data_IF_269552289380
#
_entry.id   IF_269552289380
#
_cell.length_a   1.000
_cell.length_b   1.000
_cell.length_c   1.000
_cell.angle_alpha   90.00
_cell.angle_beta   90.00
_cell.angle_gamma   90.00
#
_symmetry.space_group_name_H-M   'P 1'
#
loop_
_entity.id
_entity.type
_entity.pdbx_description
1 polymer ?
#
# COMPACT_ATOMS: atom_id res chain seq x y z
N UNK A 1 -9.95 -11.60 -8.12
CA UNK A 1 -9.59 -10.91 -7.42
C UNK A 1 -10.00 -10.91 -6.06
N UNK A 2 -9.27 -10.71 -5.37
CA UNK A 2 -9.13 -11.24 -3.77
C UNK A 2 -8.82 -9.89 -2.85
N UNK A 3 -10.27 -9.26 -2.27
CA UNK A 3 -9.99 -8.21 -1.67
C UNK A 3 -9.92 -8.31 -0.04
N UNK A 4 -8.89 -7.85 0.51
CA UNK A 4 -8.88 -7.61 2.00
C UNK A 4 -9.97 -6.48 2.79
N UNK A 5 -9.99 -7.25 3.85
CA UNK A 5 -10.83 -5.99 4.83
C UNK A 5 -12.46 -5.48 4.80
N UNK A 6 -13.03 -5.77 3.08
CA UNK A 6 -14.66 -5.72 2.78
C UNK A 6 -15.52 -6.56 2.85
N UNK A 7 -16.47 -6.56 2.89
CA UNK A 7 -17.71 -7.43 3.10
C UNK A 7 -17.83 -8.03 1.59
N UNK A 8 -17.95 -9.09 1.12
CA UNK A 8 -18.32 -9.70 -0.24
C UNK A 8 -19.06 -11.19 0.08
N UNK A 9 -20.25 -11.54 -0.95
CA UNK A 9 -20.27 -12.89 -0.61
C UNK A 9 -19.37 -14.12 -1.43
N UNK A 10 -19.68 -14.74 -1.53
CA UNK A 10 -19.08 -16.18 -1.81
C UNK A 10 -19.02 -15.83 -3.48
N UNK A 11 -19.37 -15.65 -3.97
CA UNK A 11 -19.01 -15.32 -5.83
C UNK A 11 -18.45 -13.92 -5.73
N UNK A 12 -18.58 -13.25 -5.07
CA UNK A 12 -17.44 -12.29 -4.78
C UNK A 12 -16.38 -12.08 -4.19
N UNK A 13 -16.02 -13.28 -3.59
CA UNK A 13 -14.76 -13.44 -2.85
C UNK A 13 -13.37 -13.60 -4.10
N UNK A 14 -13.52 -13.64 -5.27
CA UNK A 14 -12.09 -13.72 -6.12
C UNK A 14 -11.29 -15.06 -5.58
N UNK A 15 -11.18 -16.03 -5.09
CA UNK A 15 -11.08 -17.03 -4.51
C UNK A 15 -12.19 -18.44 -4.67
N UNK A 16 -11.22 -19.65 -4.29
CA UNK A 16 -11.94 -20.46 -4.43
C UNK A 16 -13.31 -21.10 -4.62
N UNK A 17 -14.11 -21.39 -5.07
CA UNK A 17 -15.68 -22.10 -5.58
C UNK A 17 -16.95 -20.45 -5.61
N UNK A 18 -16.33 -19.83 -5.63
CA UNK A 18 -17.49 -18.17 -5.82
C UNK A 18 -17.30 -18.68 -8.07
N UNK A 19 -18.79 -17.98 -8.05
CA UNK A 19 -18.74 -17.54 -9.75
C UNK A 19 -17.24 -16.39 -10.05
N UNK A 20 -17.11 -15.50 -9.49
CA UNK A 20 -15.75 -14.86 -9.60
C UNK A 20 -14.23 -15.56 -9.15
N UNK A 21 -14.39 -16.73 -9.10
CA UNK A 21 -12.51 -17.40 -8.19
C UNK A 21 -11.82 -17.15 -9.50
N UNK A 22 -12.50 -17.66 -10.76
CA UNK A 22 -11.16 -17.50 -11.91
C UNK A 22 -12.00 -16.85 -13.41
N UNK A 23 -11.88 -16.04 -13.79
CA UNK A 23 -12.13 -15.20 -15.00
C UNK A 23 -10.61 -15.33 -16.47
N UNK A 24 -11.44 -16.06 -16.92
CA UNK A 24 -10.56 -16.30 -18.74
C UNK A 24 -10.21 -14.90 -19.75
N UNK A 25 -8.97 -15.83 -20.17
CA UNK A 25 -8.75 -14.78 -20.66
C UNK A 25 -9.62 -14.10 -22.16
N UNK A 26 -9.91 -12.25 -21.84
CA UNK A 26 -11.09 -12.09 -22.79
C UNK A 26 -11.86 -11.63 -21.74
N UNK A 27 -12.61 -12.82 -21.30
CA UNK A 27 -14.02 -12.32 -20.12
C UNK A 27 -13.78 -11.21 -18.89
N UNK A 28 -15.10 -10.69 -18.43
CA UNK A 28 -15.58 -9.74 -17.59
C UNK A 28 -15.87 -10.58 -16.43
N UNK A 29 -15.17 -9.85 -15.49
CA UNK A 29 -16.37 -9.85 -13.84
C UNK A 29 -16.42 -9.32 -13.18
N UNK A 30 -17.34 -8.65 -12.72
CA UNK A 30 -18.12 -7.31 -11.82
C UNK A 30 -17.79 -7.84 -10.24
N UNK A 31 -17.15 -7.72 -9.71
CA UNK A 31 -17.13 -7.57 -8.82
C UNK A 31 -17.64 -6.88 -7.26
N UNK A 32 -18.56 -7.26 -6.27
CA UNK A 32 -19.04 -6.03 -5.94
C UNK A 32 -18.66 -6.57 -4.11
N UNK A 33 -18.17 -5.26 -4.02
CA UNK A 33 -17.33 -5.28 -2.56
C UNK A 33 -18.13 -4.29 -1.57
N UNK A 34 -18.78 -4.17 -0.21
CA UNK A 34 -19.33 -3.80 0.47
C UNK A 34 -18.00 -3.06 1.61
N UNK A 35 -17.51 -1.26 1.67
CA UNK A 35 -17.09 -0.93 2.66
C UNK A 35 -18.40 -0.61 3.75
N UNK A 36 -18.36 -1.37 4.39
CA UNK A 36 -19.18 -1.78 5.69
C UNK A 36 -18.46 -0.92 6.84
N UNK A 37 -19.28 -0.82 8.29
CA UNK A 37 -18.69 0.03 9.22
C UNK A 37 -17.18 -1.08 9.75
N UNK A 38 -17.53 -2.21 9.42
CA UNK A 38 -16.09 -2.97 9.84
C UNK A 38 -14.94 -2.92 8.52
N UNK A 39 -14.82 -3.06 7.65
CA UNK A 39 -14.24 -2.53 6.77
C UNK A 39 -13.64 -1.07 6.80
N UNK A 40 -13.95 -0.04 7.37
CA UNK A 40 -13.56 1.83 7.61
C UNK A 40 -12.76 1.26 8.90
N UNK A 41 -11.93 2.14 9.29
CA UNK A 41 -11.38 2.69 10.19
C UNK A 41 -12.04 2.52 12.08
N UNK A 42 -11.22 1.72 12.46
CA UNK A 42 -12.16 1.51 14.04
C UNK A 42 -11.40 2.74 15.19
N UNK A 43 -11.76 2.15 15.95
CA UNK A 43 -11.43 3.67 17.38
C UNK A 43 -10.16 3.99 17.28
N UNK A 44 -9.11 3.55 17.10
CA UNK A 44 -8.24 3.41 17.32
C UNK A 44 -6.89 4.05 15.89
N UNK A 45 -7.66 3.85 15.09
CA UNK A 45 -7.05 3.87 13.53
C UNK A 45 -7.72 5.36 13.17
N UNK A 46 -6.45 5.84 11.94
CA UNK A 46 -6.63 6.93 11.63
C UNK A 46 -7.54 7.57 11.02
N UNK A 47 -8.49 8.47 10.28
CA UNK A 47 -9.37 8.72 9.72
C UNK A 47 -9.85 7.79 8.41
N UNK A 48 -8.56 7.52 7.36
CA UNK A 48 -8.41 6.37 6.52
C UNK A 48 -7.51 4.95 7.02
N UNK A 49 -7.78 4.11 6.08
CA UNK A 49 -6.94 2.91 6.37
C UNK A 49 -6.82 2.23 5.18
N UNK A 50 -5.78 1.31 4.69
CA UNK A 50 -5.52 0.42 3.49
C UNK A 50 -6.30 -0.53 3.37
N UNK A 51 -6.34 -1.00 2.49
CA UNK A 51 -6.40 -2.93 2.63
C UNK A 51 -5.75 -3.38 1.14
N UNK A 52 -5.62 -4.39 0.79
CA UNK A 52 -4.87 -5.33 -0.22
C UNK A 52 -6.12 -5.60 -1.38
N UNK A 53 -6.35 -5.91 -2.69
CA UNK A 53 -6.61 -6.75 -3.37
C UNK A 53 -5.84 -7.54 -4.37
N UNK A 54 -5.57 -8.32 -4.68
CA UNK A 54 -4.41 -9.57 -5.63
C UNK A 54 -5.23 -10.74 -6.17
N UNK A 55 -4.76 -10.86 -7.01
CA UNK A 55 -5.13 -12.17 -7.91
C UNK A 55 -4.90 -13.35 -6.64
N UNK A 56 -6.00 -14.54 -6.71
CA UNK A 56 -6.11 -15.55 -6.19
C UNK A 56 -5.99 -17.07 -6.64
N UNK A 57 -5.80 -16.73 -8.33
CA UNK A 57 -5.86 -17.59 -8.70
C UNK A 57 -4.59 -18.67 -9.20
N UNK A 58 -3.57 -18.07 -9.67
CA UNK A 58 -2.33 -18.95 -9.48
C UNK A 58 -1.01 -18.30 -8.39
N UNK A 59 -1.83 -18.46 -7.30
CA UNK A 59 -0.75 -17.68 -6.17
C UNK A 59 0.41 -16.27 -6.58
N UNK A 60 1.22 -16.22 -6.58
CA UNK A 60 2.42 -15.60 -6.31
C UNK A 60 2.60 -15.01 -8.21
N UNK A 61 2.68 -15.97 -9.10
CA UNK A 61 2.34 -15.94 -10.30
C UNK A 61 1.85 -14.05 -11.20
N UNK A 62 0.15 -14.74 -10.63
CA UNK A 62 -0.56 -13.43 -11.29
C UNK A 62 -0.30 -11.88 -10.36
N UNK A 63 0.18 -12.02 -9.47
CA UNK A 63 0.78 -10.99 -8.33
C UNK A 63 1.84 -10.29 -9.04
N UNK A 64 2.98 -11.32 -9.41
CA UNK A 64 4.24 -11.38 -9.89
C UNK A 64 3.84 -10.28 -11.44
N UNK A 65 2.70 -10.22 -12.17
CA UNK A 65 2.18 -9.77 -13.17
C UNK A 65 1.83 -8.55 -13.00
N UNK A 66 1.44 -7.75 -11.65
CA UNK A 66 1.42 -6.99 -11.19
C UNK A 66 -0.25 -7.28 -11.06
N UNK A 67 -1.07 -8.03 -11.06
CA UNK A 67 -2.77 -8.49 -10.62
C UNK A 67 -2.64 -8.06 -8.57
N UNK A 68 -2.01 -7.02 -7.77
CA UNK A 68 -2.46 -6.01 -7.37
C UNK A 68 -2.40 -4.60 -6.84
N UNK A 69 -3.34 -4.51 -5.96
CA UNK A 69 -3.96 -2.96 -5.85
C UNK A 69 -3.99 -2.61 -4.11
N UNK A 70 -4.47 -1.34 -3.91
CA UNK A 70 -4.99 -1.21 -2.50
C UNK A 70 -6.36 -0.21 -2.66
N UNK A 71 -7.05 -0.38 -1.85
CA UNK A 71 -8.39 0.12 -0.96
C UNK A 71 -8.06 1.08 0.07
N UNK A 72 -8.08 2.10 -0.18
CA UNK A 72 -8.48 3.34 1.27
C UNK A 72 -9.73 3.47 1.57
N UNK A 73 -10.19 3.20 2.27
CA UNK A 73 -11.26 3.53 3.19
C UNK A 73 -11.28 4.82 4.37
N UNK A 74 -12.03 5.73 4.21
CA UNK A 74 -12.32 6.95 4.81
C UNK A 74 -13.28 6.86 5.77
N UNK A 75 -12.90 6.81 6.88
CA UNK A 75 -13.75 6.56 8.22
C UNK A 75 -15.17 7.71 7.59
N UNK A 76 -16.36 6.96 7.31
CA UNK A 76 -18.27 7.64 7.70
C UNK A 76 -17.93 8.98 7.87
N UNK A 77 -18.18 10.24 7.28
CA UNK A 77 -18.14 11.43 7.79
C UNK A 77 -16.97 12.40 7.35
N UNK A 78 -16.02 11.77 7.38
CA UNK A 78 -14.76 12.30 7.41
C UNK A 78 -14.35 12.75 5.97
N UNK A 79 -14.85 12.04 4.62
CA UNK A 79 -14.59 12.29 3.55
C UNK A 79 -14.86 13.74 3.25
N UNK A 80 -13.79 14.12 2.70
CA UNK A 80 -14.32 16.26 2.43
C UNK A 80 -15.56 16.38 1.06
N UNK A 81 -15.54 15.55 0.34
CA UNK A 81 -17.24 15.02 -0.13
C UNK A 81 -17.12 13.67 -1.04
N UNK A 82 -18.50 13.61 -1.55
CA UNK A 82 -18.61 12.38 -2.10
C UNK A 82 -17.85 11.64 -3.58
N UNK A 83 -17.23 12.89 -4.12
CA UNK A 83 -16.48 12.51 -5.21
C UNK A 83 -14.78 12.99 -4.42
N UNK A 84 -14.44 13.16 -2.97
CA UNK A 84 -13.50 13.39 -3.09
C UNK A 84 -13.09 12.95 -1.26
N UNK A 85 -12.55 11.71 -1.60
CA UNK A 85 -12.98 10.63 -0.35
C UNK A 85 -11.56 11.51 0.57
N UNK A 86 -10.62 12.16 0.26
CA UNK A 86 -9.58 12.78 1.35
C UNK A 86 -10.51 12.75 2.51
N UNK A 87 -9.55 12.42 3.69
CA UNK A 87 -10.37 13.02 4.92
C UNK A 87 -10.21 14.42 5.66
N UNK A 88 -10.99 14.88 5.71
CA UNK A 88 -10.80 16.17 6.57
C UNK A 88 -9.48 17.01 7.33
N UNK A 89 -9.07 15.72 7.75
CA UNK A 89 -7.99 16.47 9.22
C UNK A 89 -6.36 15.96 8.24
N UNK A 90 -6.84 15.22 6.99
CA UNK A 90 -5.32 15.05 6.48
C UNK A 90 -5.23 16.07 5.47
N UNK A 91 -3.80 16.69 4.92
CA UNK A 91 -4.12 17.31 3.36
C UNK A 91 -3.53 16.90 2.39
N UNK A 92 -3.22 15.23 2.65
CA UNK A 92 -2.43 14.78 1.58
C UNK A 92 -2.33 12.99 2.09
N UNK A 93 -2.79 12.28 1.09
CA UNK A 93 -2.42 10.96 1.16
C UNK A 93 -1.36 10.33 -0.07
N UNK A 94 -0.72 9.74 0.33
CA UNK A 94 0.25 8.82 -0.19
C UNK A 94 -0.13 7.08 0.10
N UNK A 95 0.22 6.12 -0.98
CA UNK A 95 0.21 4.94 -0.90
C UNK A 95 1.40 4.26 -1.61
N UNK A 96 1.94 3.59 -0.77
CA UNK A 96 3.53 2.55 -1.54
C UNK A 96 2.95 0.92 -1.06
N UNK A 97 3.14 0.60 -1.78
CA UNK A 97 3.31 -1.38 -1.78
C UNK A 97 4.85 -1.65 -2.21
N UNK A 98 5.54 -1.89 -0.99
CA UNK A 98 6.66 -2.95 -0.92
C UNK A 98 6.71 -4.29 -1.68
N UNK A 99 7.36 -4.49 -2.31
CA UNK A 99 7.00 -5.91 -3.12
C UNK A 99 8.21 -6.31 -3.96
N UNK A 100 8.82 -7.49 -3.59
CA UNK A 100 10.11 -8.15 -4.23
C UNK A 100 8.81 -8.73 -5.54
N UNK A 101 8.68 -8.57 -6.91
CA UNK A 101 8.50 -9.07 -8.51
C UNK A 101 9.31 -9.86 -8.79
N UNK A 102 9.29 -11.08 -9.07
CA UNK A 102 9.80 -12.10 -9.64
C UNK A 102 9.00 -12.29 -10.71
N UNK A 103 9.72 -11.79 -11.82
CA UNK A 103 9.09 -11.91 -13.24
C UNK A 103 9.28 -12.87 -14.01
N UNK A 104 10.37 -14.05 -13.64
CA UNK A 104 10.88 -14.54 -14.17
C UNK A 104 10.44 -15.81 -13.38
N UNK A 105 9.89 -16.12 -12.17
CA UNK A 105 9.18 -17.36 -11.85
C UNK A 105 10.58 -17.74 -11.10
N UNK A 106 11.68 -18.29 -10.93
CA UNK A 106 12.20 -19.00 -10.72
C UNK A 106 14.07 -19.02 -10.25
N UNK A 107 14.05 -17.46 -10.90
CA UNK A 107 15.36 -17.26 -10.72
C UNK A 107 15.94 -15.70 -10.34
N UNK A 108 16.77 -15.63 -8.99
CA UNK A 108 17.19 -15.02 -8.31
C UNK A 108 17.66 -13.67 -8.98
N UNK A 109 17.57 -13.68 -10.27
CA UNK A 109 18.11 -12.69 -11.15
C UNK A 109 17.14 -11.96 -11.98
N UNK A 110 16.14 -12.23 -11.76
CA UNK A 110 14.31 -11.68 -11.69
C UNK A 110 13.78 -10.85 -10.59
N UNK A 111 14.69 -11.02 -9.26
CA UNK A 111 14.35 -9.89 -8.85
C UNK A 111 14.03 -8.64 -8.87
N UNK A 112 13.01 -8.14 -8.70
CA UNK A 112 13.32 -6.26 -8.90
C UNK A 112 12.19 -6.14 -7.26
N UNK A 113 13.35 -6.00 -6.83
CA UNK A 113 13.03 -4.73 -4.93
C UNK A 113 12.49 -3.55 -5.45
N UNK A 114 10.68 -3.50 -4.90
CA UNK A 114 10.32 -2.45 -5.39
C UNK A 114 9.30 -1.53 -4.52
N UNK A 115 9.42 -0.20 -4.82
CA UNK A 115 8.01 0.64 -3.86
C UNK A 115 6.75 0.82 -5.58
N UNK A 116 6.00 0.37 -5.51
CA UNK A 116 4.99 0.76 -6.40
C UNK A 116 5.28 0.28 -7.50
N UNK A 117 5.95 -0.76 -7.71
CA UNK A 117 6.72 -1.66 -8.91
C UNK A 117 7.70 -1.07 -9.71
N UNK A 118 8.24 0.09 -8.90
CA UNK A 118 9.73 0.86 -9.78
C UNK A 118 10.54 0.80 -8.46
N UNK A 119 11.64 0.63 -8.98
CA UNK A 119 13.15 0.63 -8.53
C UNK A 119 14.16 1.77 -8.23
N UNK A 120 15.32 1.90 -8.16
CA UNK A 120 16.44 2.76 -7.95
C UNK A 120 15.78 4.27 -8.33
N UNK A 121 14.84 4.21 -7.57
CA UNK A 121 14.31 6.15 -7.63
C UNK A 121 13.52 6.31 -8.78
N UNK A 122 13.06 5.65 -9.63
CA UNK A 122 12.49 5.60 -10.77
C UNK A 122 10.87 5.91 -10.55
N UNK A 123 10.81 6.23 -9.19
CA UNK A 123 9.36 6.53 -8.63
C UNK A 123 9.04 7.77 -8.10
N UNK A 124 8.51 8.63 -9.12
CA UNK A 124 8.03 10.40 -8.56
C UNK A 124 6.93 10.56 -8.03
N UNK A 125 6.05 11.94 -8.04
CA UNK A 125 5.49 12.39 -7.58
C UNK A 125 4.75 12.38 -6.13
N UNK A 126 5.41 12.02 -5.21
CA UNK A 126 5.64 12.19 -3.39
C UNK A 126 6.27 13.52 -3.48
N UNK A 127 5.20 14.69 -3.54
CA UNK A 127 5.42 15.72 -3.15
C UNK A 127 4.28 16.28 -1.67
N UNK A 128 4.73 16.85 -0.95
CA UNK A 128 4.27 17.64 -0.04
C UNK A 128 4.56 18.53 0.56
N UNK A 129 3.67 19.46 1.59
CA UNK A 129 3.79 21.07 1.69
C UNK A 129 4.48 21.07 3.44
N UNK A 130 5.46 21.66 3.73
CA UNK A 130 6.25 22.09 5.28
C UNK A 130 4.92 21.81 5.95
N UNK A 131 5.10 21.67 7.07
CA UNK A 131 3.60 21.40 8.14
C UNK A 131 2.35 21.06 7.73
N UNK A 132 2.28 20.51 6.81
CA UNK A 132 0.55 19.87 6.22
C UNK A 132 0.63 18.56 6.36
N UNK A 133 -0.32 18.04 7.06
CA UNK A 133 -0.71 16.30 7.61
C UNK A 133 -0.41 15.56 6.44
N UNK A 134 -0.05 14.58 6.12
CA UNK A 134 0.60 13.58 5.09
C UNK A 134 0.19 12.55 5.71
N UNK A 135 -0.90 11.78 5.18
CA UNK A 135 -0.93 10.28 5.62
C UNK A 135 -0.22 9.31 4.27
N UNK A 136 0.69 8.38 4.95
CA UNK A 136 0.95 7.17 4.23
C UNK A 136 0.13 5.59 4.77
N UNK A 137 -0.12 5.61 3.34
CA UNK A 137 -1.02 4.36 3.36
C UNK A 137 0.37 3.13 2.95
N UNK A 138 0.41 2.38 3.49
CA UNK A 138 2.04 1.04 3.60
C UNK A 138 1.14 -0.17 3.65
N UNK A 139 1.35 -0.90 2.38
CA UNK A 139 1.31 -2.04 2.13
C UNK A 139 2.57 -3.34 2.05
N UNK A 140 2.56 -4.52 2.24
CA UNK A 140 3.15 -5.54 1.80
C UNK A 140 2.76 -6.68 0.75
N UNK A 141 2.92 -7.06 -0.23
CA UNK A 141 2.68 -8.36 -0.66
C UNK A 141 4.07 -9.04 -0.80
N UNK A 142 3.71 -10.50 -1.09
CA UNK A 142 4.97 -11.63 -1.95
C UNK A 142 4.95 -12.45 -0.56
N UNK A 143 6.22 -12.98 -1.22
CA UNK A 143 6.70 -14.53 -0.31
C UNK A 143 7.26 -13.93 1.23
N UNK A 144 7.88 -15.02 1.56
CA UNK A 144 9.02 -15.06 3.22
C UNK A 144 9.79 -13.75 3.16
N UNK A 145 10.35 -13.59 1.46
CA UNK A 145 11.67 -12.38 1.60
C UNK A 145 10.97 -10.86 1.64
N UNK A 146 9.80 -11.06 1.74
CA UNK A 146 9.18 -9.70 1.40
C UNK A 146 8.85 -9.20 2.95
N UNK A 147 9.85 -9.28 3.96
CA UNK A 147 10.28 -8.60 5.17
C UNK A 147 10.24 -6.84 4.76
N UNK A 148 10.19 -5.92 4.95
CA UNK A 148 10.14 -4.60 4.81
C UNK A 148 9.82 -3.83 6.18
N UNK A 149 11.17 -3.32 6.16
CA UNK A 149 11.07 -1.80 7.41
C UNK A 149 11.09 -0.60 6.79
N UNK A 150 10.05 0.21 6.63
CA UNK A 150 10.02 1.21 5.70
C UNK A 150 10.44 2.67 6.43
N UNK A 151 11.24 3.56 6.05
CA UNK A 151 12.17 4.64 6.77
C UNK A 151 11.75 5.72 5.85
N UNK A 152 11.45 6.98 6.43
CA UNK A 152 11.26 8.46 6.09
C UNK A 152 12.72 8.90 6.45
N UNK A 153 13.49 9.33 5.72
CA UNK A 153 14.63 10.28 6.13
C UNK A 153 13.98 11.55 6.59
N UNK A 154 15.30 11.80 7.40
CA UNK A 154 14.64 13.72 8.50
C UNK A 154 12.94 13.31 8.99
N UNK A 155 12.69 12.82 8.78
CA UNK A 155 10.69 12.58 9.21
C UNK A 155 10.55 11.43 10.04
N UNK A 156 9.37 12.20 11.02
CA UNK A 156 8.91 11.34 11.95
C UNK A 156 7.62 10.63 11.83
N UNK A 157 6.74 9.70 11.81
CA UNK A 157 5.51 9.18 11.60
C UNK A 157 4.89 8.72 13.23
N UNK A 158 3.48 9.29 13.11
CA UNK A 158 2.66 8.19 13.92
C UNK A 158 1.93 7.01 13.40
N UNK A 159 2.63 5.92 14.00
CA UNK A 159 2.02 4.52 13.88
C UNK A 159 1.62 4.12 15.22
N UNK A 160 0.52 3.57 14.92
CA UNK A 160 -0.10 2.56 16.11
C UNK A 160 -0.39 3.72 17.45
N UNK A 161 -0.11 4.90 17.31
CA UNK A 161 -0.24 5.87 18.79
C UNK A 161 0.76 5.94 18.48
N UNK A 162 2.43 5.84 18.26
CA UNK A 162 3.42 5.54 18.34
C UNK A 162 4.71 6.28 17.82
N UNK A 163 5.42 7.37 17.92
CA UNK A 163 6.09 8.07 17.05
C UNK A 163 7.60 6.69 16.83
N UNK A 164 7.52 6.93 15.61
CA UNK A 164 8.45 6.75 14.94
C UNK A 164 9.31 6.97 13.69
N UNK A 165 10.46 6.75 13.09
CA UNK A 165 10.48 7.08 11.87
C UNK A 165 11.28 6.00 10.92
N UNK A 166 11.13 4.50 10.96
CA UNK A 166 10.37 3.20 10.68
C UNK A 166 9.75 2.88 10.73
N UNK A 167 8.76 1.91 10.07
CA UNK A 167 7.67 1.03 10.45
C UNK A 167 7.86 -0.45 9.30
N UNK A 168 7.72 -1.66 10.23
CA UNK A 168 7.43 -3.07 9.75
C UNK A 168 6.25 -3.03 8.97
N UNK A 169 6.98 -4.12 7.75
CA UNK A 169 5.26 -4.44 7.36
C UNK A 169 5.78 -6.00 6.61
N UNK A 170 5.06 -6.92 6.98
CA UNK A 170 5.27 -7.93 6.29
C UNK A 170 3.97 -8.22 5.43
N UNK A 171 4.85 -9.95 4.37
CA UNK A 171 3.54 -9.99 3.40
C UNK A 171 2.52 -9.65 4.18
N UNK A 172 1.41 -9.14 3.01
CA UNK A 172 -0.20 -9.50 3.19
C UNK A 172 -0.38 -8.02 4.90
N UNK A 173 0.59 -7.67 5.03
CA UNK A 173 0.09 -6.89 5.79
C UNK A 173 0.14 -5.30 5.55
N UNK A 174 -0.84 -4.11 6.36
CA UNK A 174 -0.78 -2.91 6.08
C UNK A 174 -1.19 -2.10 7.42
N UNK A 175 -0.38 -1.05 6.84
CA UNK A 175 -0.53 -0.02 7.83
C UNK A 175 -0.87 1.39 7.41
N UNK A 176 -1.30 2.43 8.30
CA UNK A 176 -1.63 4.01 7.94
C UNK A 176 -0.64 4.73 9.00
N UNK A 177 0.00 5.93 8.53
CA UNK A 177 1.08 6.58 9.49
C UNK A 177 0.43 7.89 8.88
N UNK A 178 0.49 8.83 10.05
CA UNK A 178 0.72 10.44 9.47
C UNK A 178 1.71 10.78 10.21
N UNK A 179 2.21 11.96 9.20
CA UNK A 179 3.20 12.54 9.37
C UNK A 179 3.33 13.87 9.28
N UNK A 180 3.81 14.66 9.55
CA UNK A 180 4.28 16.31 9.57
C UNK A 180 5.09 17.12 8.96
N UNK A 181 5.48 16.87 7.50
CA UNK A 181 7.12 17.18 7.38
C UNK A 181 7.40 18.53 8.69
N UNK A 182 8.63 18.78 8.72
CA UNK A 182 9.18 19.16 9.72
C UNK A 182 10.81 20.33 8.62
N UNK A 183 10.89 20.18 7.55
CA UNK A 183 12.41 20.01 7.46
C UNK A 183 12.03 20.35 5.83
N UNK A 184 12.14 21.14 4.89
CA UNK A 184 12.17 21.18 3.48
C UNK A 184 12.90 20.25 2.55
N UNK A 185 12.92 19.93 1.58
CA UNK A 185 13.88 19.04 0.79
C UNK A 185 13.53 18.30 0.07
N UNK A 186 14.51 17.59 -0.41
CA UNK A 186 14.25 16.07 -1.31
C UNK A 186 15.31 14.90 0.09
N UNK A 187 14.04 13.71 -0.01
CA UNK A 187 13.98 13.19 0.95
C UNK A 187 14.29 11.38 0.84
N UNK A 188 15.17 10.80 1.27
CA UNK A 188 15.22 9.47 0.91
C UNK A 188 13.45 8.70 1.59
N UNK A 189 13.15 7.89 1.26
CA UNK A 189 12.31 6.70 1.17
C UNK A 189 12.34 5.60 1.05
N UNK A 190 12.48 4.48 1.53
CA UNK A 190 13.41 3.29 1.31
C UNK A 190 13.33 2.11 2.28
N UNK A 191 13.44 0.81 1.82
CA UNK A 191 13.53 -0.03 2.63
C UNK A 191 14.95 0.13 3.68
N UNK A 192 15.00 -0.20 4.71
CA UNK A 192 15.83 -0.35 5.63
C UNK A 192 16.62 -1.47 5.83
N UNK A 193 15.72 -2.50 4.95
CA UNK A 193 16.59 -4.55 5.07
C UNK A 193 17.59 -3.78 4.26
N UNK A 194 18.55 -3.98 4.51
CA UNK A 194 19.85 -3.60 3.94
C UNK A 194 19.74 -3.77 2.20
N UNK A 195 19.77 -4.86 1.98
CA UNK A 195 19.80 -5.98 1.01
C UNK A 195 18.80 -5.57 -0.18
N UNK A 196 17.89 -5.07 0.63
CA UNK A 196 16.05 -4.79 -0.30
C UNK A 196 16.94 -3.14 -0.81
N UNK A 197 17.18 -2.32 -0.03
CA UNK A 197 17.78 -1.29 -0.39
C UNK A 197 18.83 -1.04 -1.25
N UNK A 198 19.65 -2.38 -1.19
CA UNK A 198 20.84 -2.05 -2.11
C UNK A 198 20.43 -2.50 -3.72
N UNK A 199 19.37 -3.31 -3.52
CA UNK A 199 18.73 -4.00 -4.59
C UNK A 199 17.76 -3.39 -5.09
N UNK A 200 17.67 -1.83 -4.82
CA UNK A 200 17.00 -0.43 -5.63
C UNK A 200 15.70 -0.63 -4.95
N UNK A 201 15.00 -0.97 -3.74
CA UNK A 201 13.81 -0.70 -3.24
C UNK A 201 13.88 0.88 -2.12
N UNK A 202 14.25 1.62 -3.05
CA UNK A 202 14.41 3.08 -2.76
C UNK A 202 13.74 3.95 -3.46
N UNK A 203 13.68 5.53 -2.87
CA UNK A 203 12.31 6.51 -3.53
C UNK A 203 12.76 7.93 -3.15
N UNK A 204 12.69 8.64 -3.67
CA UNK A 204 12.94 10.28 -2.96
C UNK A 204 11.14 10.50 -3.02
N UNK A 205 11.18 11.12 -2.08
CA UNK A 205 9.92 12.50 -1.76
C UNK A 205 10.54 13.73 -1.17
N UNK A 206 9.78 14.51 -2.06
CA UNK A 206 10.21 16.22 -1.64
C UNK A 206 8.89 16.66 -0.55
N UNK A 207 9.79 17.12 0.35
CA UNK A 207 9.11 18.35 0.93
C UNK A 207 9.11 19.84 0.56
N UNK A 208 8.37 20.68 0.04
CA UNK A 208 8.14 22.35 -0.46
C UNK A 208 8.04 22.82 0.72
N UNK A 209 8.23 23.96 0.61
CA UNK A 209 8.34 25.07 1.40
C UNK A 209 6.92 25.88 1.92
#
# INVERSE_FOLDING_TARGET
MHPHGVLYDKDNEGADGGAGASVAPGKRYTYTWVADKAAGPGPADPSSIVWLYHSHVMGEEEINLGLVGTLVITRKGMARSASNPLPRDVDQEFTVLFMIFNEENDKESGLKHTINGRNFGNLDGYEARLGKRVRWHVAALGNEQDNHTVHWHGQTVLAHGRRTDVVEVLPASMTSVDMVPRSPGDWLLHCHVNDHMLAGMATRWRVLP
#
